data_IF_646463122032
#
_entry.id   IF_646463122032
#
_cell.length_a   1.000
_cell.length_b   1.000
_cell.length_c   1.000
_cell.angle_alpha   90.00
_cell.angle_beta   90.00
_cell.angle_gamma   90.00
#
_symmetry.space_group_name_H-M   'P 1'
#
loop_
_entity.id
_entity.type
_entity.pdbx_description
1 polymer ?
#
# COMPACT_ATOMS: atom_id res chain seq x y z
N UNK A 1 25.42 65.71 43.67
CA UNK A 1 26.62 64.84 43.00
C UNK A 1 25.86 63.46 42.93
N UNK A 2 26.31 62.68 42.04
CA UNK A 2 26.29 61.24 41.64
C UNK A 2 26.26 60.24 42.25
N UNK A 3 25.37 59.40 41.98
CA UNK A 3 26.14 58.31 40.98
C UNK A 3 24.79 57.11 41.11
N UNK A 4 25.01 56.42 40.07
CA UNK A 4 23.76 55.40 39.52
C UNK A 4 24.43 53.73 39.68
N UNK A 5 23.37 52.97 39.49
CA UNK A 5 23.81 51.75 38.97
C UNK A 5 23.88 50.34 39.88
N UNK A 6 23.65 49.47 40.37
CA UNK A 6 22.46 48.33 39.42
C UNK A 6 23.52 46.60 39.87
N UNK A 7 22.31 45.85 40.00
CA UNK A 7 22.47 44.20 39.70
C UNK A 7 22.69 43.49 41.12
N UNK A 8 22.54 42.15 40.92
CA UNK A 8 22.20 41.36 40.20
C UNK A 8 21.54 39.91 41.24
N UNK A 9 20.95 39.11 41.62
CA UNK A 9 20.47 38.02 40.15
C UNK A 9 19.33 37.22 40.57
N UNK A 10 17.98 37.37 39.57
CA UNK A 10 16.79 35.49 39.26
C UNK A 10 17.58 34.68 38.84
N UNK A 11 17.83 34.02 39.91
CA UNK A 11 17.67 32.24 39.47
C UNK A 11 17.01 31.97 38.36
N UNK A 12 17.10 32.04 36.96
CA UNK A 12 16.62 31.23 35.71
C UNK A 12 16.96 30.42 35.11
N UNK A 13 17.94 29.69 35.88
CA UNK A 13 18.75 28.20 35.34
C UNK A 13 17.65 27.12 35.48
N UNK A 14 17.14 26.81 36.38
CA UNK A 14 16.55 25.38 36.80
C UNK A 14 15.50 24.77 35.71
N UNK A 15 14.30 25.68 35.28
CA UNK A 15 13.61 25.34 34.37
C UNK A 15 13.82 25.14 33.03
N UNK A 16 14.75 25.65 32.61
CA UNK A 16 15.31 25.26 31.44
C UNK A 16 15.88 23.80 30.93
N UNK A 17 16.94 23.55 32.09
CA UNK A 17 17.34 22.13 31.77
C UNK A 17 16.50 21.04 32.23
N UNK A 18 15.62 21.23 32.68
CA UNK A 18 14.20 20.38 32.99
C UNK A 18 13.82 19.68 31.74
N UNK A 19 13.70 21.32 30.79
CA UNK A 19 12.52 20.46 29.62
C UNK A 19 13.34 20.39 28.77
N UNK A 20 14.61 20.73 28.41
CA UNK A 20 15.41 20.49 27.42
C UNK A 20 15.89 18.83 27.30
N UNK A 21 16.05 18.68 28.79
CA UNK A 21 15.98 16.79 29.26
C UNK A 21 14.70 15.63 28.80
N UNK A 22 13.49 16.44 28.93
CA UNK A 22 12.47 15.99 28.31
C UNK A 22 12.23 15.44 27.28
N UNK A 23 12.54 16.55 26.23
CA UNK A 23 12.41 16.23 24.46
C UNK A 23 13.89 15.76 23.95
N UNK A 24 14.75 15.66 24.99
CA UNK A 24 16.00 15.10 24.76
C UNK A 24 15.91 13.53 24.52
N UNK A 25 15.26 13.36 25.70
CA UNK A 25 14.41 11.58 25.67
C UNK A 25 13.66 11.14 25.13
N UNK A 26 12.80 11.50 24.54
CA UNK A 26 11.57 11.64 23.64
C UNK A 26 12.33 11.59 22.32
N UNK A 27 13.30 12.19 21.83
CA UNK A 27 14.06 12.09 20.23
C UNK A 27 15.07 10.86 21.02
N UNK A 28 15.43 10.70 21.70
CA UNK A 28 16.23 8.99 21.96
C UNK A 28 15.75 8.48 21.93
N UNK A 29 14.32 8.30 21.61
CA UNK A 29 13.70 6.71 21.92
C UNK A 29 12.69 6.31 20.21
N UNK A 30 12.94 7.13 19.39
CA UNK A 30 13.25 7.50 18.00
C UNK A 30 14.09 6.54 17.29
N UNK A 31 15.37 7.06 17.92
CA UNK A 31 16.52 6.25 17.23
C UNK A 31 17.37 5.52 17.78
N UNK A 32 16.22 5.03 18.72
CA UNK A 32 17.41 3.97 19.63
C UNK A 32 16.52 2.14 19.02
N UNK A 33 15.71 2.42 18.70
CA UNK A 33 14.95 1.00 18.14
C UNK A 33 16.05 0.53 16.82
N UNK A 34 16.86 1.14 16.03
CA UNK A 34 17.87 0.56 15.48
C UNK A 34 19.08 0.54 15.83
N UNK A 35 19.56 0.97 16.99
CA UNK A 35 20.26 0.46 17.80
C UNK A 35 20.18 -0.94 18.77
N UNK A 36 19.13 -1.56 18.90
CA UNK A 36 18.78 -2.72 19.57
C UNK A 36 18.84 -3.62 18.22
N UNK A 37 18.89 -3.06 16.89
CA UNK A 37 18.58 -3.93 15.72
C UNK A 37 17.14 -4.52 15.06
N UNK A 38 16.05 -3.54 15.85
CA UNK A 38 14.88 -3.89 14.89
C UNK A 38 14.79 -2.81 13.98
N UNK A 39 14.34 -3.07 12.80
CA UNK A 39 14.62 -1.94 11.77
C UNK A 39 13.02 -2.07 11.11
N UNK A 40 12.59 -0.81 10.91
CA UNK A 40 11.34 -0.49 9.61
C UNK A 40 11.64 0.12 8.50
N UNK A 41 10.62 -0.12 7.33
CA UNK A 41 10.98 0.48 6.30
C UNK A 41 9.75 1.09 5.70
N UNK A 42 9.47 2.16 5.07
CA UNK A 42 7.83 2.56 4.74
C UNK A 42 8.29 3.16 3.19
N UNK A 43 7.24 3.16 2.15
CA UNK A 43 7.44 3.35 1.29
C UNK A 43 5.68 3.54 0.44
N UNK A 44 5.62 3.80 -1.10
CA UNK A 44 4.64 4.24 -1.55
C UNK A 44 4.88 3.71 -2.90
N UNK A 45 3.82 2.93 -2.97
CA UNK A 45 3.92 1.84 -4.58
C UNK A 45 2.80 2.54 -5.27
N UNK A 46 3.12 2.80 -6.36
CA UNK A 46 1.74 3.37 -7.35
C UNK A 46 1.68 2.29 -8.44
N UNK A 47 0.22 1.34 -8.31
CA UNK A 47 0.01 0.52 -9.69
C UNK A 47 -0.73 1.57 -10.79
N UNK A 48 -0.44 1.40 -12.09
CA UNK A 48 -0.79 1.84 -13.11
C UNK A 48 -1.21 0.92 -13.85
N UNK A 49 -2.54 0.87 -14.43
CA UNK A 49 -3.18 -0.24 -15.20
C UNK A 49 -3.76 0.55 -16.76
N UNK A 50 -3.24 0.16 -18.13
CA UNK A 50 -3.36 0.47 -19.04
C UNK A 50 -4.18 -0.52 -19.73
N UNK A 51 -5.29 0.13 -20.68
CA UNK A 51 -6.38 -0.68 -21.38
C UNK A 51 -6.27 -0.14 -22.81
N UNK A 52 -6.26 -0.89 -23.81
CA UNK A 52 -6.44 -0.68 -25.19
C UNK A 52 -7.21 -0.54 -25.75
N UNK A 53 -8.39 0.91 -26.18
CA UNK A 53 -9.71 0.59 -26.89
C UNK A 53 -9.63 0.84 -27.78
N UNK A 54 -10.77 0.72 -28.58
CA UNK A 54 -11.31 1.27 -29.81
C UNK A 54 -10.88 2.95 -29.68
N UNK A 55 -11.30 3.69 -29.17
CA UNK A 55 -10.80 5.17 -28.72
C UNK A 55 -9.47 5.65 -28.18
N UNK A 56 -8.63 4.56 -28.15
CA UNK A 56 -7.14 4.79 -27.53
C UNK A 56 -7.19 4.12 -26.24
N UNK A 57 -5.87 4.11 -25.67
CA UNK A 57 -5.43 3.76 -24.06
C UNK A 57 -6.54 4.57 -23.30
N UNK A 58 -6.75 3.71 -22.21
CA UNK A 58 -7.65 3.93 -21.02
C UNK A 58 -6.44 3.52 -19.42
N UNK A 59 -6.32 4.50 -19.35
CA UNK A 59 -5.74 4.25 -17.72
C UNK A 59 -6.09 4.45 -16.28
N UNK A 60 -5.75 3.67 -15.35
CA UNK A 60 -6.41 3.83 -13.99
C UNK A 60 -4.86 3.82 -13.29
N UNK A 61 -4.59 4.25 -11.93
CA UNK A 61 -3.66 4.27 -11.11
C UNK A 61 -4.29 4.62 -9.31
N UNK A 62 -3.68 3.61 -8.65
CA UNK A 62 -4.00 3.86 -7.08
C UNK A 62 -2.93 3.81 -6.40
N UNK A 63 -2.21 4.78 -5.51
CA UNK A 63 -1.12 4.51 -4.68
C UNK A 63 -1.43 3.90 -2.91
N UNK A 64 -0.53 2.67 -2.36
CA UNK A 64 -0.70 1.97 -1.62
C UNK A 64 0.35 2.50 -1.02
N UNK A 65 0.53 2.89 0.56
CA UNK A 65 1.62 2.30 1.71
C UNK A 65 1.46 1.00 2.16
N UNK A 66 2.78 0.89 1.92
CA UNK A 66 3.43 -0.73 2.40
C UNK A 66 4.48 -0.29 3.66
N UNK A 67 4.66 -1.42 4.52
CA UNK A 67 5.46 -0.96 5.48
C UNK A 67 6.13 -2.24 6.10
N UNK A 68 7.30 -2.36 5.98
CA UNK A 68 8.09 -3.81 6.55
C UNK A 68 8.60 -3.46 8.14
N UNK A 69 8.85 -4.56 8.67
CA UNK A 69 9.55 -4.69 10.35
C UNK A 69 10.46 -5.43 9.89
N UNK A 70 11.81 -5.51 10.57
CA UNK A 70 12.91 -6.79 10.33
C UNK A 70 13.23 -6.74 12.25
N UNK A 71 12.69 -7.61 13.20
CA UNK A 71 12.95 -8.24 14.07
C UNK A 71 14.00 -8.84 14.77
N UNK A 72 15.05 -8.53 15.59
CA UNK A 72 16.11 -8.99 15.77
C UNK A 72 15.84 -10.58 16.15
N UNK A 73 16.84 -11.46 16.53
CA UNK A 73 16.59 -12.74 16.50
C UNK A 73 16.80 -12.85 18.25
N UNK A 74 17.11 -12.22 18.73
CA UNK A 74 16.92 -11.98 20.71
C UNK A 74 16.16 -11.31 21.12
N UNK A 75 14.57 -10.90 19.75
CA UNK A 75 13.73 -10.83 20.57
C UNK A 75 12.33 -11.47 20.25
N UNK A 76 11.36 -11.43 20.76
CA UNK A 76 10.13 -12.74 21.29
C UNK A 76 10.61 -14.21 21.65
N UNK A 77 9.74 -15.05 21.58
CA UNK A 77 9.81 -16.04 22.69
C UNK A 77 9.26 -17.15 21.61
N UNK A 78 10.22 -18.13 21.43
CA UNK A 78 9.84 -19.64 20.97
C UNK A 78 10.12 -19.37 19.01
N UNK A 79 9.31 -20.15 19.04
CA UNK A 79 9.17 -19.75 17.19
C UNK A 79 8.63 -18.50 16.74
N UNK A 80 8.39 -17.39 17.25
CA UNK A 80 8.18 -15.97 16.96
C UNK A 80 9.11 -15.35 17.25
N UNK A 81 10.22 -15.76 17.72
CA UNK A 81 11.53 -15.34 18.44
C UNK A 81 12.38 -14.14 16.13
N UNK A 82 12.36 -13.37 16.59
CA UNK A 82 12.79 -12.58 14.77
C UNK A 82 12.18 -12.56 14.05
N UNK A 83 10.42 -12.63 14.27
CA UNK A 83 9.42 -12.67 13.07
C UNK A 83 9.20 -11.14 12.82
N UNK A 84 9.24 -10.87 11.65
CA UNK A 84 9.25 -9.78 10.72
C UNK A 84 7.58 -9.64 10.52
N UNK A 85 7.08 -8.06 10.81
CA UNK A 85 6.02 -7.50 10.24
C UNK A 85 5.86 -6.89 8.85
N UNK A 86 4.83 -7.03 8.56
CA UNK A 86 4.73 -6.32 7.21
C UNK A 86 2.90 -5.81 7.14
N UNK A 87 2.98 -4.84 6.38
CA UNK A 87 1.36 -4.67 6.23
C UNK A 87 1.47 -3.58 4.98
N UNK A 88 0.21 -3.51 4.13
CA UNK A 88 -0.14 -2.77 3.57
C UNK A 88 -1.61 -1.77 3.31
N UNK A 89 -1.17 -0.53 3.25
CA UNK A 89 -2.63 0.37 2.94
C UNK A 89 -3.22 1.11 1.91
N UNK A 90 -3.93 0.78 1.40
CA UNK A 90 -4.55 1.13 0.17
C UNK A 90 -6.05 0.58 -0.73
N UNK A 91 -6.27 1.14 -1.63
CA UNK A 91 -7.05 0.46 -2.43
C UNK A 91 -6.92 -0.31 -4.15
N UNK A 92 -7.85 -0.67 -4.53
CA UNK A 92 -7.97 -1.25 -6.15
C UNK A 92 -7.57 -0.39 -6.72
N UNK A 93 -7.17 -0.71 -8.03
CA UNK A 93 -7.00 0.70 -8.87
C UNK A 93 -8.53 0.27 -9.40
N UNK A 94 -8.69 1.36 -10.20
CA UNK A 94 -10.02 1.72 -11.21
C UNK A 94 -9.26 2.28 -12.44
N UNK A 95 -9.93 1.86 -12.84
CA UNK A 95 -9.99 1.76 -14.55
C UNK A 95 -11.22 2.12 -14.92
N UNK A 96 -11.74 3.14 -15.48
CA UNK A 96 -12.33 4.05 -16.28
C UNK A 96 -12.81 3.56 -17.87
N UNK A 97 -13.75 2.64 -18.88
CA UNK A 97 -13.51 2.28 -20.12
C UNK A 97 -14.44 3.10 -20.74
N UNK A 98 -15.26 3.87 -20.20
CA UNK A 98 -16.04 4.85 -20.75
C UNK A 98 -17.36 3.80 -20.59
N UNK A 99 -18.91 4.65 -21.06
CA UNK A 99 -20.17 4.07 -21.51
C UNK A 99 -20.59 3.29 -19.95
N UNK A 100 -20.06 3.61 -18.93
CA UNK A 100 -20.19 2.99 -17.40
C UNK A 100 -19.98 1.60 -17.18
N UNK A 101 -18.44 1.51 -17.89
CA UNK A 101 -17.67 0.23 -18.20
C UNK A 101 -16.40 0.50 -17.02
N UNK A 102 -16.94 -0.43 -16.13
CA UNK A 102 -15.03 -0.25 -15.60
C UNK A 102 -14.38 -2.00 -15.77
N UNK A 103 -13.04 -1.18 -14.91
CA UNK A 103 -12.00 -2.44 -14.91
C UNK A 103 -11.29 -2.26 -13.35
N UNK A 104 -11.43 -3.28 -12.65
CA UNK A 104 -10.48 -3.10 -11.49
C UNK A 104 -9.81 -4.16 -11.13
N UNK A 105 -8.53 -3.72 -10.60
CA UNK A 105 -7.20 -4.06 -10.60
C UNK A 105 -7.32 -4.19 -8.76
N UNK A 106 -7.81 -5.35 -8.15
CA UNK A 106 -7.78 -5.83 -6.78
C UNK A 106 -6.42 -6.05 -5.95
N UNK A 107 -6.32 -5.87 -4.30
CA UNK A 107 -5.50 -6.32 -3.40
C UNK A 107 -5.18 -7.65 -3.46
N UNK A 108 -5.64 -8.37 -4.46
CA UNK A 108 -6.00 -9.75 -4.50
C UNK A 108 -4.32 -10.28 -5.47
N UNK A 109 -3.47 -10.74 -4.60
CA UNK A 109 -2.19 -11.25 -6.02
C UNK A 109 -1.33 -9.87 -5.34
N UNK A 110 -1.72 -8.92 -4.73
CA UNK A 110 -0.88 -7.53 -4.63
C UNK A 110 -0.78 -7.07 -3.27
N UNK A 111 0.66 -7.13 -3.15
CA UNK A 111 1.06 -6.66 -1.19
C UNK A 111 1.71 -6.06 -1.26
N UNK A 112 2.09 -6.04 0.01
CA UNK A 112 3.56 -4.91 0.54
C UNK A 112 5.02 -5.52 0.01
N UNK A 113 4.74 -6.39 -0.51
CA UNK A 113 6.15 -7.09 -1.43
C UNK A 113 5.92 -6.90 -2.36
N UNK A 114 4.71 -6.27 -3.42
CA UNK A 114 4.89 -6.41 -4.80
C UNK A 114 5.84 -5.62 -5.01
N UNK A 115 6.56 -4.63 -4.82
CA UNK A 115 7.20 -2.94 -5.21
C UNK A 115 8.71 -4.08 -5.39
N UNK A 116 8.86 -4.78 -3.58
CA UNK A 116 9.93 -5.50 -3.41
C UNK A 116 10.49 -6.80 -4.55
N UNK A 117 9.73 -7.36 -5.27
CA UNK A 117 9.76 -8.40 -5.75
C UNK A 117 9.61 -7.88 -7.22
N UNK A 118 9.39 -6.96 -7.91
CA UNK A 118 8.95 -6.30 -8.98
C UNK A 118 10.49 -6.16 -9.02
N UNK A 119 11.14 -4.94 -8.51
CA UNK A 119 12.78 -4.40 -8.85
C UNK A 119 13.68 -4.94 -8.38
N UNK A 120 13.33 -5.99 -7.15
CA UNK A 120 14.99 -7.18 -6.79
C UNK A 120 13.83 -8.44 -6.37
N UNK A 121 14.09 -8.81 -7.49
CA UNK A 121 13.34 -10.82 -7.31
C UNK A 121 14.33 -11.53 -6.78
N UNK A 122 13.54 -12.58 -5.99
CA UNK A 122 14.22 -13.40 -4.52
C UNK A 122 15.62 -13.79 -5.67
N UNK A 123 16.96 -13.60 -4.78
CA UNK A 123 17.95 -14.08 -5.42
C UNK A 123 17.72 -16.38 -5.04
N UNK A 124 18.47 -16.75 -5.90
CA UNK A 124 18.83 -18.38 -5.99
C UNK A 124 19.25 -18.75 -4.39
N UNK A 125 20.13 -18.06 -3.95
CA UNK A 125 20.59 -18.44 -2.12
C UNK A 125 20.02 -17.38 -1.40
N UNK A 126 19.23 -17.74 -0.19
CA UNK A 126 19.21 -16.77 1.31
C UNK A 126 19.94 -15.75 1.01
N UNK A 127 19.45 -14.67 1.29
CA UNK A 127 19.85 -12.90 1.82
C UNK A 127 20.30 -13.79 2.96
N UNK A 128 21.43 -13.16 3.80
CA UNK A 128 21.98 -12.66 5.25
C UNK A 128 20.79 -11.94 5.74
N UNK A 129 20.68 -11.37 6.88
CA UNK A 129 19.85 -10.15 7.32
C UNK A 129 20.11 -9.58 6.93
N UNK A 130 21.45 -8.82 6.94
CA UNK A 130 22.19 -7.65 6.69
C UNK A 130 21.97 -7.16 5.00
N UNK A 131 21.42 -8.20 4.46
CA UNK A 131 21.69 -8.48 2.48
C UNK A 131 20.43 -7.72 2.43
N UNK A 132 19.19 -8.76 3.22
CA UNK A 132 17.56 -8.22 3.01
C UNK A 132 17.76 -7.01 3.50
N UNK A 133 17.81 -6.50 4.27
CA UNK A 133 17.93 -4.99 5.09
C UNK A 133 18.54 -4.14 4.34
N UNK A 134 19.60 -4.30 3.52
CA UNK A 134 19.80 -3.50 2.75
C UNK A 134 19.16 -3.31 1.41
N UNK A 135 18.57 -4.36 0.90
CA UNK A 135 17.66 -4.22 -0.42
C UNK A 135 16.27 -3.49 -0.19
N UNK A 136 15.87 -3.05 1.66
CA UNK A 136 14.89 -2.80 2.11
C UNK A 136 15.34 -1.19 1.31
N UNK A 137 16.44 -0.91 2.16
CA UNK A 137 17.11 0.45 1.97
C UNK A 137 16.99 1.06 0.82
N UNK A 138 17.35 0.07 -0.41
CA UNK A 138 17.24 0.59 -1.32
C UNK A 138 16.38 0.69 -2.54
N UNK A 139 15.39 0.16 -1.45
CA UNK A 139 13.89 0.26 -2.06
C UNK A 139 12.95 1.21 -1.66
N UNK A 140 13.31 1.78 -0.06
CA UNK A 140 12.82 3.88 0.30
C UNK A 140 13.05 4.24 -0.60
N UNK A 141 14.30 4.29 -0.96
CA UNK A 141 14.95 5.16 -2.32
C UNK A 141 14.47 5.73 -3.07
N UNK A 142 14.07 4.48 -3.36
CA UNK A 142 13.50 4.32 -5.35
C UNK A 142 12.84 5.25 -5.52
N UNK A 143 12.96 5.82 -6.62
CA UNK A 143 12.09 6.56 -7.52
C UNK A 143 12.05 6.17 -8.73
N UNK A 144 11.53 4.73 -9.11
CA UNK A 144 11.70 4.47 -10.21
C UNK A 144 9.89 3.61 -10.92
N UNK A 145 10.04 3.17 -11.94
CA UNK A 145 8.95 2.41 -12.38
C UNK A 145 9.25 1.51 -12.83
N UNK A 146 8.99 0.14 -13.05
CA UNK A 146 8.88 -0.77 -13.57
C UNK A 146 7.66 -1.40 -14.18
N UNK A 147 8.03 -2.10 -15.40
CA UNK A 147 6.93 -3.52 -15.85
C UNK A 147 6.11 -4.35 -14.81
N UNK A 148 4.79 -4.66 -14.01
CA UNK A 148 4.92 -5.51 -13.51
C UNK A 148 5.08 -7.63 -13.90
N UNK A 149 6.19 -8.15 -13.80
CA UNK A 149 5.68 -9.35 -13.62
C UNK A 149 4.60 -9.60 -14.10
N UNK A 150 4.10 -10.70 -14.56
CA UNK A 150 3.02 -11.46 -14.64
C UNK A 150 2.67 -12.23 -13.77
N UNK A 151 3.84 -13.05 -13.00
CA UNK A 151 3.81 -13.93 -11.46
C UNK A 151 2.58 -12.55 -10.58
N UNK A 152 3.26 -11.21 -10.81
CA UNK A 152 2.84 -10.09 -9.79
C UNK A 152 1.36 -9.53 -10.29
N UNK A 153 0.64 -9.81 -11.09
CA UNK A 153 -0.74 -9.48 -11.88
C UNK A 153 -1.49 -9.55 -10.85
N UNK A 154 -1.89 -8.55 -10.31
CA UNK A 154 -3.37 -8.59 -9.42
C UNK A 154 -4.61 -9.09 -9.82
N UNK A 155 -5.58 -9.68 -9.35
CA UNK A 155 -6.97 -10.01 -9.86
C UNK A 155 -7.52 -9.03 -10.36
N UNK A 156 -7.58 -9.03 -11.71
CA UNK A 156 -8.63 -8.05 -12.47
C UNK A 156 -10.34 -8.59 -12.26
N UNK A 157 -10.84 -7.46 -12.17
CA UNK A 157 -12.26 -7.98 -12.01
C UNK A 157 -13.20 -6.65 -13.18
N UNK A 158 -14.63 -7.15 -13.31
CA UNK A 158 -15.44 -6.03 -13.47
C UNK A 158 -16.38 -6.45 -13.08
N UNK A 159 -17.62 -5.55 -13.26
CA UNK A 159 -19.35 -5.96 -13.00
C UNK A 159 -20.06 -5.65 -14.36
N UNK A 160 -20.88 -6.45 -14.75
CA UNK A 160 -22.12 -6.45 -15.78
C UNK A 160 -22.79 -5.28 -15.83
N UNK A 161 -23.34 -5.24 -14.27
CA UNK A 161 -24.18 -3.95 -14.05
C UNK A 161 -23.29 -3.42 -12.70
N UNK A 162 -22.54 -2.33 -12.90
CA UNK A 162 -21.69 -1.43 -11.78
C UNK A 162 -22.77 -1.55 -10.25
N UNK A 163 -24.00 -1.36 -10.74
CA UNK A 163 -25.18 -1.33 -9.47
C UNK A 163 -25.54 -2.29 -9.13
N UNK A 164 -24.85 -3.76 -9.13
CA UNK A 164 -25.14 -4.53 -9.00
C UNK A 164 -24.01 -5.60 -8.38
N UNK A 165 -23.79 -5.43 -6.98
CA UNK A 165 -22.43 -6.30 -6.46
C UNK A 165 -22.59 -7.79 -7.03
N UNK A 166 -23.50 -8.45 -6.96
CA UNK A 166 -23.87 -10.08 -7.62
C UNK A 166 -23.31 -10.22 -9.11
N UNK A 167 -23.00 -8.80 -9.79
CA UNK A 167 -22.67 -9.10 -11.25
C UNK A 167 -21.22 -8.66 -11.41
N UNK A 168 -20.68 -8.90 -10.22
CA UNK A 168 -19.17 -9.08 -10.18
C UNK A 168 -18.09 -10.29 -10.90
N UNK A 169 -17.17 -10.25 -12.10
CA UNK A 169 -16.80 -11.34 -12.67
C UNK A 169 -15.40 -11.02 -13.02
N UNK A 170 -14.44 -12.10 -12.64
CA UNK A 170 -12.89 -12.44 -12.68
C UNK A 170 -13.08 -11.70 -14.44
N UNK A 171 -12.08 -11.14 -14.90
CA UNK A 171 -11.60 -10.61 -15.87
C UNK A 171 -9.74 -11.69 -16.21
N UNK A 172 -9.91 -12.39 -16.78
CA UNK A 172 -8.60 -12.90 -17.95
C UNK A 172 -7.35 -11.64 -18.32
N UNK A 173 -6.44 -11.55 -17.91
CA UNK A 173 -5.49 -10.60 -18.38
C UNK A 173 -5.35 -10.88 -20.11
N UNK A 174 -5.20 -11.76 -20.41
CA UNK A 174 -5.10 -11.94 -21.46
C UNK A 174 -6.23 -12.66 -22.84
N UNK A 175 -7.35 -11.79 -22.08
CA UNK A 175 -8.74 -11.93 -23.15
C UNK A 175 -9.75 -10.83 -21.94
N UNK A 176 -9.03 -9.45 -21.92
CA UNK A 176 -10.37 -9.02 -22.01
C UNK A 176 -11.38 -8.82 -22.39
N UNK A 177 -11.56 -9.45 -24.11
CA UNK A 177 -12.49 -8.93 -24.98
C UNK A 177 -13.71 -9.66 -24.71
N UNK A 178 -13.50 -10.94 -23.84
CA UNK A 178 -14.61 -11.86 -23.58
C UNK A 178 -15.70 -11.26 -22.71
N UNK A 179 -15.17 -10.14 -21.88
CA UNK A 179 -16.33 -9.13 -20.94
C UNK A 179 -16.45 -7.81 -21.90
N UNK A 180 -15.59 -7.42 -22.50
CA UNK A 180 -15.77 -5.92 -23.31
C UNK A 180 -15.69 -5.89 -24.85
N UNK A 181 -15.96 -7.13 -25.49
CA UNK A 181 -15.55 -6.84 -26.51
C UNK A 181 -14.48 -6.88 -27.56
N UNK A 182 -14.04 -7.51 -28.65
CA UNK A 182 -12.77 -7.75 -29.91
C UNK A 182 -11.96 -6.47 -29.39
N UNK A 183 -12.22 -5.08 -29.37
CA UNK A 183 -11.27 -3.80 -29.29
C UNK A 183 -10.26 -3.33 -27.69
N UNK A 184 -11.00 -4.56 -26.59
CA UNK A 184 -10.38 -4.84 -25.34
C UNK A 184 -9.29 -5.41 -24.79
N UNK A 185 -8.01 -4.40 -25.08
CA UNK A 185 -6.99 -5.31 -24.40
C UNK A 185 -5.97 -4.68 -23.77
N UNK A 186 -5.39 -5.48 -22.44
CA UNK A 186 -4.58 -5.15 -21.64
C UNK A 186 -3.54 -4.88 -22.21
N UNK A 187 -2.68 -3.66 -22.09
CA UNK A 187 -1.70 -3.06 -22.77
C UNK A 187 -0.54 -3.06 -21.57
N UNK A 188 -0.35 -2.25 -20.36
CA UNK A 188 0.38 -2.88 -19.58
C UNK A 188 -0.26 -2.82 -18.00
N UNK A 189 0.74 -3.47 -16.80
CA UNK A 189 0.46 -3.18 -15.82
C UNK A 189 1.96 -2.33 -15.02
N UNK A 190 2.36 -1.71 -14.54
CA UNK A 190 3.59 -1.06 -14.35
C UNK A 190 3.16 -0.48 -12.72
N UNK A 191 4.29 -0.52 -12.14
CA UNK A 191 4.52 -0.31 -10.54
C UNK A 191 5.80 0.82 -10.54
N UNK A 192 5.44 1.70 -9.89
CA UNK A 192 6.11 2.67 -9.62
C UNK A 192 6.57 3.01 -7.90
N UNK A 193 7.43 2.89 -7.64
CA UNK A 193 8.30 3.79 -6.22
C UNK A 193 7.64 5.31 -5.94
N UNK A 194 7.48 5.36 -4.97
CA UNK A 194 6.92 7.33 -5.35
C UNK A 194 6.75 8.14 -4.39
N UNK A 195 6.83 9.59 -4.26
CA UNK A 195 6.34 10.20 -2.84
C UNK A 195 4.68 10.23 -3.06
N UNK A 196 3.96 10.08 -3.95
CA UNK A 196 2.76 10.18 -4.19
C UNK A 196 1.41 9.86 -2.83
N UNK A 197 1.02 10.46 -2.28
CA UNK A 197 -0.43 10.18 -1.23
C UNK A 197 -0.87 9.07 -1.46
N UNK A 198 -1.20 7.89 -0.91
CA UNK A 198 -2.07 7.26 -0.71
C UNK A 198 -3.45 7.34 -1.22
N UNK A 199 -3.91 6.67 -2.27
CA UNK A 199 -5.08 6.89 -2.88
C UNK A 199 -6.19 6.13 -1.99
N UNK A 200 -7.46 7.15 -1.79
CA UNK A 200 -8.22 6.71 -1.27
C UNK A 200 -9.71 6.94 -2.03
N UNK A 201 -10.64 6.50 -1.52
CA UNK A 201 -12.03 7.18 -1.90
C UNK A 201 -12.27 6.92 -3.45
N UNK A 202 -11.52 6.05 -4.07
CA UNK A 202 -11.70 6.22 -5.49
C UNK A 202 -12.55 5.00 -5.85
N UNK A 203 -12.43 3.45 -5.13
CA UNK A 203 -13.34 2.87 -5.40
C UNK A 203 -14.78 2.94 -4.69
N UNK A 204 -14.92 3.71 -3.51
CA UNK A 204 -16.41 4.29 -3.06
C UNK A 204 -17.11 5.24 -3.90
N UNK A 205 -16.45 5.90 -4.42
CA UNK A 205 -16.82 7.29 -5.41
C UNK A 205 -17.18 6.29 -7.12
N UNK A 206 -16.99 5.32 -7.09
CA UNK A 206 -17.37 4.59 -8.33
C UNK A 206 -18.58 2.92 -7.61
N UNK A 207 -18.16 2.32 -7.10
CA UNK A 207 -18.91 1.42 -6.17
C UNK A 207 -19.56 1.98 -4.65
N UNK A 208 -20.34 3.23 -4.99
CA UNK A 208 -20.85 3.75 -3.55
C UNK A 208 -21.87 2.60 -2.90
N UNK A 209 -22.17 1.49 -3.36
CA UNK A 209 -22.73 0.77 -2.20
C UNK A 209 -21.46 -0.32 -1.20
N UNK A 210 -20.16 -0.49 -1.89
CA UNK A 210 -19.30 -1.16 -1.41
C UNK A 210 -18.74 -0.92 0.28
N UNK A 211 -19.54 0.44 0.98
CA UNK A 211 -19.34 0.66 1.96
C UNK A 211 -20.91 0.29 2.74
N UNK A 212 -21.72 0.35 2.25
CA UNK A 212 -23.46 -0.10 2.51
C UNK A 212 -23.22 -2.01 3.00
N UNK A 213 -23.24 -1.63 4.50
CA UNK A 213 -22.78 -2.98 5.25
C UNK A 213 -24.83 -3.54 5.05
N UNK A 214 -25.76 -2.80 5.03
CA UNK A 214 -27.13 -2.88 5.00
C UNK A 214 -27.53 -3.60 3.68
N UNK A 215 -27.16 -3.29 3.01
CA UNK A 215 -27.12 -3.94 1.51
C UNK A 215 -26.54 -5.47 1.24
N UNK A 216 -25.38 -5.33 1.75
CA UNK A 216 -24.31 -6.59 2.00
C UNK A 216 -25.06 -7.53 3.13
N UNK A 217 -25.56 -7.08 4.16
CA UNK A 217 -26.00 -8.54 5.16
C UNK A 217 -27.71 -8.83 4.08
N UNK A 218 -28.09 -7.98 3.22
CA UNK A 218 -29.56 -8.34 2.78
C UNK A 218 -29.02 -9.73 1.38
N UNK A 219 -28.09 -9.26 0.66
CA UNK A 219 -27.63 -10.17 -0.21
C UNK A 219 -26.70 -11.37 -0.57
N UNK A 220 -25.87 -11.34 0.87
CA UNK A 220 -24.59 -11.98 1.23
C UNK A 220 -25.11 -13.37 1.77
N UNK A 221 -26.15 -14.22 1.86
CA UNK A 221 -26.96 -15.38 2.20
C UNK A 221 -26.86 -15.75 0.57
N UNK A 222 -27.36 -14.95 -0.33
CA UNK A 222 -27.91 -15.57 -1.75
C UNK A 222 -26.90 -15.35 -2.96
N UNK A 223 -25.41 -14.84 -2.37
CA UNK A 223 -24.52 -15.21 -3.18
C UNK A 223 -23.51 -16.50 -2.73
N UNK A 224 -22.99 -16.49 -4.22
CA UNK A 224 -22.02 -17.72 -4.28
C UNK A 224 -20.57 -17.82 -3.41
N UNK A 225 -20.28 -18.51 -2.91
CA UNK A 225 -19.09 -18.20 -1.90
C UNK A 225 -17.70 -18.11 -3.02
N UNK A 226 -17.92 -17.88 -4.50
CA UNK A 226 -16.64 -17.34 -5.39
C UNK A 226 -17.00 -15.77 -5.23
N UNK A 227 -18.92 -15.31 -5.50
CA UNK A 227 -18.74 -14.02 -5.51
C UNK A 227 -18.29 -13.23 -4.09
N UNK A 228 -18.69 -14.02 -3.11
CA UNK A 228 -18.30 -13.42 -1.61
C UNK A 228 -16.84 -13.57 -1.34
N UNK A 229 -15.94 -14.35 -1.69
CA UNK A 229 -14.59 -14.00 -2.07
C UNK A 229 -14.07 -13.09 -3.18
N UNK A 230 -14.64 -12.64 -3.87
CA UNK A 230 -14.37 -11.57 -4.87
C UNK A 230 -15.03 -10.24 -4.53
N UNK A 231 -16.13 -10.08 -3.35
CA UNK A 231 -16.44 -8.92 -2.87
C UNK A 231 -16.02 -8.36 -0.89
N UNK A 232 -15.05 -9.61 -0.70
CA UNK A 232 -14.38 -9.36 0.31
C UNK A 232 -13.50 -8.14 0.36
N UNK A 233 -14.16 -6.90 1.16
CA UNK A 233 -13.74 -6.19 1.46
C UNK A 233 -12.12 -6.03 1.56
N UNK A 234 -10.93 -6.89 2.31
CA UNK A 234 -9.10 -6.80 2.27
C UNK A 234 -8.98 -6.82 0.60
N UNK A 235 -9.73 -7.03 -0.13
CA UNK A 235 -9.02 -7.44 -1.60
C UNK A 235 -9.50 -5.45 -2.29
N UNK A 236 -10.25 -5.05 -2.05
CA UNK A 236 -10.65 -3.73 -2.69
C UNK A 236 -10.11 -2.96 -1.51
N UNK A 237 -9.92 -2.56 0.03
CA UNK A 237 -9.62 -1.93 0.51
C UNK A 237 -9.01 -1.88 2.07
N UNK A 238 -7.59 -1.57 2.20
CA UNK A 238 -6.81 -2.29 3.33
C UNK A 238 -6.22 -0.99 3.91
N UNK A 239 -7.06 -0.51 5.33
CA UNK A 239 -5.92 0.27 5.98
C UNK A 239 -5.55 -0.11 7.25
#
# INVERSE_FOLDING_TARGET
MSRMWNGHAQFSGAHAVFRAGLLACLMLTLAGCDMFGFRSWSWHQKLTVTVETSEGPRSGSAVSAAWFQMTPKWAGVGDSAGASNSSLSGEAVVVDLGQGRYLFALLKGYNEFTGRLAFFPRPKKPLSKEEDAAVYDQLEALRATTELPRELTPLLVTFADINDPASVARVDPDDLAAHFGPSYALSSITLAITDEPVTKGRVEAVLGWLGNKQLFERIWSSLSRDIRSLLSSVNWKRS
#
